data_IF_117096906554
#
_entry.id   IF_117096906554
#
_cell.length_a   1.000
_cell.length_b   1.000
_cell.length_c   1.000
_cell.angle_alpha   90.00
_cell.angle_beta   90.00
_cell.angle_gamma   90.00
#
_symmetry.space_group_name_H-M   'P 1'
#
loop_
_entity.id
_entity.type
_entity.pdbx_description
1 polymer ?
#
# COMPACT_ATOMS: atom_id res chain seq x y z
N UNK A 1 13.30 -4.60 26.86
CA UNK A 1 12.26 -4.90 25.62
C UNK A 1 12.69 -3.65 25.27
N UNK A 2 13.64 -3.87 23.75
CA UNK A 2 13.91 -2.40 22.73
C UNK A 2 12.63 -2.12 22.00
N UNK A 3 12.38 -0.50 21.93
CA UNK A 3 11.02 -0.17 21.30
C UNK A 3 11.39 1.03 21.07
N UNK A 4 10.24 1.55 19.75
CA UNK A 4 10.50 2.53 19.43
C UNK A 4 9.43 3.73 19.04
N UNK A 5 9.36 4.73 19.35
CA UNK A 5 8.02 6.09 19.57
C UNK A 5 7.76 6.04 17.95
N UNK A 6 6.01 5.67 17.77
CA UNK A 6 6.01 6.35 17.13
C UNK A 6 5.13 7.84 16.52
N UNK A 7 5.64 8.43 15.51
CA UNK A 7 5.28 9.87 15.81
C UNK A 7 4.31 10.05 14.40
N UNK A 8 3.11 10.78 14.50
CA UNK A 8 2.35 11.28 13.28
C UNK A 8 3.13 11.90 12.92
N UNK A 9 3.52 12.54 11.33
CA UNK A 9 4.04 12.87 10.69
C UNK A 9 2.90 13.83 9.43
N UNK A 10 1.86 13.41 9.56
CA UNK A 10 0.63 13.55 8.79
C UNK A 10 -0.02 12.51 7.94
N UNK A 11 0.16 11.54 8.37
CA UNK A 11 -0.72 10.41 8.27
C UNK A 11 -2.20 10.67 8.59
N UNK A 12 -2.25 10.90 9.72
CA UNK A 12 -3.64 11.25 10.59
C UNK A 12 -4.16 9.41 11.21
N UNK A 13 -3.22 8.97 11.10
CA UNK A 13 -3.57 7.52 11.58
C UNK A 13 -2.84 6.93 12.99
N UNK A 14 -2.07 6.82 13.57
CA UNK A 14 -1.28 6.21 14.79
C UNK A 14 -0.41 7.04 14.73
N UNK A 15 0.02 6.96 15.87
CA UNK A 15 1.48 7.89 16.71
C UNK A 15 1.13 8.99 17.41
N UNK A 16 2.07 9.35 18.16
CA UNK A 16 1.88 10.98 19.11
C UNK A 16 2.06 11.79 18.04
N UNK A 17 1.67 12.80 18.29
CA UNK A 17 2.26 14.50 17.73
C UNK A 17 2.86 14.91 17.84
N UNK A 18 3.56 15.76 17.36
CA UNK A 18 5.05 16.11 16.77
C UNK A 18 5.56 16.91 18.33
N UNK A 19 4.45 17.63 18.67
CA UNK A 19 4.79 18.55 19.56
C UNK A 19 5.13 17.70 21.04
N UNK A 20 4.32 16.73 21.17
CA UNK A 20 4.43 15.92 22.50
C UNK A 20 5.74 14.49 22.61
N UNK A 21 6.01 13.97 20.95
CA UNK A 21 7.52 13.15 20.77
C UNK A 21 8.44 13.45 21.94
N UNK A 22 8.99 14.55 22.32
CA UNK A 22 10.10 14.38 23.43
C UNK A 22 9.50 14.16 24.68
N UNK A 23 8.50 14.88 25.14
CA UNK A 23 7.98 14.42 26.52
C UNK A 23 7.07 13.17 26.19
N UNK A 24 7.29 12.24 25.37
CA UNK A 24 6.64 10.92 25.72
C UNK A 24 8.14 10.08 25.38
N UNK A 25 9.17 10.60 24.94
CA UNK A 25 10.23 9.72 24.89
C UNK A 25 11.30 9.88 26.58
N UNK A 26 11.19 10.89 27.08
CA UNK A 26 11.43 10.62 28.37
C UNK A 26 10.53 10.11 29.56
N UNK A 27 9.18 10.25 28.96
CA UNK A 27 9.04 9.17 29.61
C UNK A 27 8.85 7.81 29.86
N UNK A 28 8.78 7.34 27.98
CA UNK A 28 9.27 6.02 28.00
C UNK A 28 10.54 5.55 28.48
N UNK A 29 12.03 6.28 28.36
CA UNK A 29 13.00 6.32 28.63
C UNK A 29 13.28 5.95 29.99
N UNK A 30 12.31 6.78 31.04
CA UNK A 30 12.38 6.76 32.45
C UNK A 30 12.00 5.52 32.87
N UNK A 31 11.00 3.97 31.93
CA UNK A 31 10.38 3.36 32.75
C UNK A 31 11.87 2.04 32.45
N UNK A 32 11.56 1.10 33.47
CA UNK A 32 12.57 -0.07 33.87
C UNK A 32 12.93 -1.14 33.28
N UNK A 33 12.16 -0.97 32.09
CA UNK A 33 11.97 -2.55 31.69
C UNK A 33 11.87 -2.01 29.83
N UNK A 34 12.11 -0.99 29.81
CA UNK A 34 11.78 -0.26 28.10
C UNK A 34 13.43 0.15 28.15
N UNK A 35 13.70 -0.25 26.72
CA UNK A 35 14.70 0.67 25.87
C UNK A 35 14.34 1.27 24.58
N UNK A 36 14.36 2.24 25.07
CA UNK A 36 13.54 3.23 23.77
C UNK A 36 14.85 3.58 22.70
N UNK A 37 15.02 2.85 21.53
CA UNK A 37 15.97 3.29 20.58
C UNK A 37 15.97 4.02 19.39
N UNK A 38 14.54 4.08 19.23
CA UNK A 38 14.36 5.29 18.17
C UNK A 38 13.06 5.55 18.09
N UNK A 39 12.70 6.17 17.07
CA UNK A 39 11.43 6.77 16.29
C UNK A 39 10.90 6.11 15.16
N UNK A 40 9.94 5.63 14.55
CA UNK A 40 9.24 5.79 13.25
C UNK A 40 8.07 6.55 13.15
N UNK A 41 7.87 6.68 11.98
CA UNK A 41 6.50 6.90 11.39
C UNK A 41 6.12 6.55 9.94
N UNK A 42 4.85 6.61 9.81
CA UNK A 42 4.43 6.09 8.14
C UNK A 42 3.53 7.40 7.90
N UNK A 43 3.91 8.13 6.55
CA UNK A 43 3.57 9.09 6.09
C UNK A 43 3.01 9.35 4.65
N UNK A 44 3.90 8.11 4.12
CA UNK A 44 3.47 7.98 2.34
C UNK A 44 3.36 8.90 1.49
N UNK A 45 2.74 9.25 0.49
CA UNK A 45 2.58 10.95 -0.46
C UNK A 45 2.05 11.59 0.44
N UNK A 46 2.31 12.08 1.08
CA UNK A 46 1.46 13.26 2.51
C UNK A 46 2.49 13.95 2.60
N UNK A 47 2.23 15.66 1.80
CA UNK A 47 3.01 16.97 1.64
C UNK A 47 2.08 17.61 2.44
N UNK A 48 2.61 18.57 2.96
CA UNK A 48 1.83 19.47 4.30
C UNK A 48 0.44 19.21 4.46
N UNK A 49 0.68 17.71 5.42
CA UNK A 49 -1.14 17.41 5.38
C UNK A 49 -1.81 16.93 4.85
N UNK A 50 -1.68 17.34 3.18
CA UNK A 50 -2.57 17.14 1.86
C UNK A 50 -1.72 15.71 1.40
N UNK A 51 -2.45 14.67 0.57
CA UNK A 51 -2.07 13.94 -0.12
C UNK A 51 -1.53 14.51 -1.34
N UNK A 52 -0.08 13.84 -2.16
CA UNK A 52 0.39 14.52 -2.99
C UNK A 52 0.45 13.20 -4.01
N UNK A 53 0.52 13.84 -5.86
CA UNK A 53 1.98 13.16 -6.28
C UNK A 53 3.05 13.07 -6.04
N UNK A 54 3.57 14.52 -5.69
CA UNK A 54 5.18 14.35 -5.64
C UNK A 54 5.72 13.84 -4.29
N UNK A 55 6.58 12.64 -4.76
CA UNK A 55 6.94 11.76 -3.67
C UNK A 55 8.38 12.14 -3.39
N UNK A 56 9.39 13.32 -3.97
CA UNK A 56 10.51 13.80 -3.54
C UNK A 56 10.02 14.68 -3.10
N UNK A 57 8.97 15.68 -3.07
CA UNK A 57 8.50 16.75 -2.07
C UNK A 57 7.94 16.29 -0.62
N UNK A 58 7.13 15.25 -0.38
CA UNK A 58 6.77 14.05 0.20
C UNK A 58 7.84 13.42 1.10
N UNK A 59 8.88 12.97 -0.06
CA UNK A 59 10.19 11.82 0.99
C UNK A 59 10.88 13.38 1.76
N UNK A 60 11.09 14.36 0.66
CA UNK A 60 11.96 15.55 1.76
C UNK A 60 11.68 16.31 2.90
N UNK A 61 10.14 16.33 3.31
CA UNK A 61 9.30 16.58 4.22
C UNK A 61 9.33 15.84 5.25
N UNK A 62 9.23 14.55 4.96
CA UNK A 62 9.67 12.90 5.70
C UNK A 62 11.04 12.99 6.55
N UNK A 63 11.61 13.00 5.61
CA UNK A 63 13.26 12.98 6.22
C UNK A 63 13.25 14.54 7.06
N UNK A 64 13.19 15.40 6.92
CA UNK A 64 13.33 16.52 7.35
C UNK A 64 13.15 16.98 9.00
N UNK A 65 11.26 16.23 8.76
CA UNK A 65 10.74 16.41 10.09
C UNK A 65 10.68 15.25 11.54
N UNK A 66 11.10 13.71 10.37
CA UNK A 66 12.16 12.84 11.26
C UNK A 66 13.23 13.39 11.92
N UNK A 67 14.40 13.65 11.45
CA UNK A 67 15.11 14.44 11.78
C UNK A 67 14.49 15.52 13.23
N UNK A 68 14.27 16.38 13.06
CA UNK A 68 14.21 17.66 13.62
C UNK A 68 13.33 16.71 15.08
N UNK A 69 12.00 15.56 14.85
CA UNK A 69 11.96 15.31 16.00
C UNK A 69 12.77 14.51 16.97
N UNK A 70 13.70 13.88 16.31
CA UNK A 70 14.74 13.03 16.50
C UNK A 70 15.81 14.12 17.61
N UNK A 71 16.31 15.30 16.80
CA UNK A 71 16.98 16.37 17.56
C UNK A 71 16.59 16.85 18.85
N UNK A 72 14.98 17.01 18.44
CA UNK A 72 14.41 17.64 19.96
C UNK A 72 14.35 16.39 21.23
N UNK A 73 14.16 14.80 20.58
CA UNK A 73 14.32 13.87 21.98
C UNK A 73 15.66 13.62 22.10
N UNK A 74 17.02 13.82 21.38
CA UNK A 74 17.96 13.79 21.96
C UNK A 74 18.96 15.34 22.58
N UNK A 75 18.15 16.37 22.52
CA UNK A 75 18.07 17.54 23.51
C UNK A 75 17.52 17.02 24.73
N UNK A 76 16.67 16.34 24.45
CA UNK A 76 15.74 15.94 26.28
C UNK A 76 16.49 14.94 27.02
N UNK A 77 17.61 14.31 26.45
CA UNK A 77 18.72 13.35 27.23
C UNK A 77 18.21 12.18 26.70
N UNK A 78 17.17 11.92 25.64
CA UNK A 78 16.80 10.07 25.28
C UNK A 78 18.01 9.87 24.33
N UNK A 79 19.00 9.20 24.05
CA UNK A 79 19.80 8.72 23.41
C UNK A 79 19.40 7.46 22.20
N UNK A 80 18.54 8.51 21.34
CA UNK A 80 18.00 7.67 20.32
C UNK A 80 18.95 7.67 19.21
N UNK A 81 19.30 6.36 18.25
CA UNK A 81 19.88 6.17 16.99
C UNK A 81 18.69 5.57 15.70
N UNK A 82 17.92 5.29 15.92
CA UNK A 82 16.86 4.73 15.24
C UNK A 82 15.94 5.63 14.92
N UNK A 83 15.70 6.09 12.94
CA UNK A 83 15.43 6.95 12.64
C UNK A 83 14.63 6.06 11.32
N UNK A 84 13.44 6.14 11.64
CA UNK A 84 12.80 4.82 10.48
C UNK A 84 11.43 5.63 9.68
N UNK A 85 11.69 5.65 8.56
CA UNK A 85 10.73 6.62 7.37
C UNK A 85 10.65 5.78 6.26
N UNK A 86 9.85 6.38 6.04
CA UNK A 86 9.60 6.11 3.74
C UNK A 86 8.88 4.40 3.96
N UNK A 87 8.02 4.70 2.85
CA UNK A 87 7.21 3.49 2.42
C UNK A 87 7.92 3.04 0.97
N UNK A 88 6.91 2.66 0.76
CA UNK A 88 7.29 1.55 -0.89
C UNK A 88 6.99 3.11 -1.78
N UNK A 89 6.09 4.08 -2.19
CA UNK A 89 6.46 5.09 -2.82
C UNK A 89 7.45 5.86 -2.80
N UNK A 90 7.82 5.88 -1.08
CA UNK A 90 8.68 7.17 -1.07
C UNK A 90 9.70 7.23 -0.21
N UNK A 91 10.13 5.44 -0.41
CA UNK A 91 11.43 5.26 0.50
C UNK A 91 13.03 4.87 0.30
N UNK A 92 13.35 5.05 -1.22
CA UNK A 92 14.26 5.43 -2.29
C UNK A 92 14.55 6.76 -1.89
N UNK A 93 13.57 8.19 -2.30
CA UNK A 93 13.54 9.11 -1.92
C UNK A 93 14.27 9.28 -0.45
N UNK A 94 13.30 9.26 0.32
CA UNK A 94 13.58 9.22 1.75
C UNK A 94 15.23 8.90 2.08
N UNK A 95 15.73 7.56 1.90
CA UNK A 95 16.91 7.37 1.78
C UNK A 95 17.94 8.55 0.97
N UNK A 96 17.59 9.07 -0.14
CA UNK A 96 18.43 9.97 -0.44
C UNK A 96 18.76 11.00 0.34
N UNK A 97 18.11 11.27 1.70
CA UNK A 97 17.75 12.69 2.24
C UNK A 97 19.09 12.75 2.90
N UNK A 98 19.65 11.51 3.40
CA UNK A 98 20.85 11.01 4.40
C UNK A 98 20.15 11.30 6.21
N UNK A 99 18.85 11.18 5.97
CA UNK A 99 17.92 12.08 7.33
C UNK A 99 17.85 10.99 8.32
N UNK A 100 17.55 9.98 7.58
CA UNK A 100 17.07 8.23 8.08
C UNK A 100 17.82 7.43 8.07
N UNK A 101 17.39 6.22 9.28
CA UNK A 101 18.93 5.27 9.51
C UNK A 101 18.19 3.85 8.73
N UNK A 102 16.70 3.81 8.34
CA UNK A 102 15.70 2.91 8.10
C UNK A 102 14.91 3.21 7.57
N UNK A 103 14.15 2.35 5.87
CA UNK A 103 13.42 2.46 4.57
C UNK A 103 12.71 1.25 5.85
N UNK A 104 10.94 1.58 5.09
CA UNK A 104 10.39 0.11 5.43
C UNK A 104 8.96 0.26 4.24
N UNK A 105 9.85 -0.23 3.15
CA UNK A 105 8.85 -0.50 1.98
C UNK A 105 8.52 -1.83 2.15
N UNK A 106 6.96 -2.46 2.12
CA UNK A 106 6.43 -3.35 1.97
C UNK A 106 6.03 -4.41 0.41
N UNK A 107 5.42 -3.32 -0.22
CA UNK A 107 4.66 -3.74 -1.46
C UNK A 107 5.34 -3.79 -2.40
N UNK A 108 6.68 -3.41 -2.65
CA UNK A 108 7.47 -3.71 -3.49
C UNK A 108 8.01 -4.70 -4.03
N UNK A 109 7.82 -6.17 -3.53
CA UNK A 109 7.84 -7.22 -3.72
C UNK A 109 7.00 -8.10 -5.09
N UNK A 110 5.28 -7.40 -5.36
CA UNK A 110 5.00 -7.78 -5.90
C UNK A 110 4.17 -5.99 -6.68
N UNK A 111 4.35 -5.45 -6.35
CA UNK A 111 3.77 -4.23 -6.68
C UNK A 111 2.39 -4.13 -7.06
N UNK A 112 1.93 -2.86 -7.43
CA UNK A 112 0.50 -3.05 -7.45
C UNK A 112 -0.14 -1.75 -8.28
N UNK A 113 -0.87 -1.71 -9.35
CA UNK A 113 -1.84 -0.45 -10.09
C UNK A 113 -1.54 1.02 -9.49
N UNK A 114 -2.06 0.60 -7.64
CA UNK A 114 -1.34 2.13 -6.79
C UNK A 114 -0.16 2.65 -7.25
N UNK A 115 0.81 2.00 -6.85
CA UNK A 115 2.22 1.67 -7.24
C UNK A 115 2.65 2.51 -8.40
N UNK A 116 1.96 2.60 -9.21
CA UNK A 116 2.36 3.11 -10.98
C UNK A 116 1.61 4.18 -11.00
N UNK A 117 0.14 4.74 -10.55
CA UNK A 117 -0.25 5.99 -10.19
C UNK A 117 0.61 7.13 -9.20
N UNK A 118 1.22 6.16 -8.19
CA UNK A 118 2.16 7.47 -7.49
C UNK A 118 3.71 7.30 -8.21
N UNK A 119 4.21 7.16 -8.44
CA UNK A 119 5.46 6.81 -9.55
C UNK A 119 6.56 6.18 -9.08
N UNK A 120 6.14 4.80 -8.37
CA UNK A 120 6.65 3.89 -7.35
C UNK A 120 7.05 2.90 -8.32
N UNK A 121 6.41 2.58 -9.17
CA UNK A 121 6.70 1.52 -10.37
C UNK A 121 5.82 1.22 -11.99
N UNK A 122 6.33 0.94 -12.90
CA UNK A 122 6.00 0.45 -14.01
C UNK A 122 5.00 -0.66 -14.40
N UNK A 123 3.95 -0.66 -14.89
CA UNK A 123 2.88 -1.89 -15.05
C UNK A 123 3.84 -3.44 -14.99
N UNK A 124 5.08 -3.32 -15.88
CA UNK A 124 5.94 -3.92 -16.01
C UNK A 124 6.45 -4.54 -14.85
N UNK A 125 6.70 -3.86 -13.41
CA UNK A 125 7.00 -4.52 -12.92
C UNK A 125 6.10 -4.90 -11.40
N UNK A 126 4.66 -4.94 -12.12
CA UNK A 126 4.00 -5.61 -11.01
C UNK A 126 4.06 -6.65 -11.22
N UNK A 127 4.16 -7.95 -10.14
CA UNK A 127 4.37 -9.43 -10.30
C UNK A 127 3.08 -9.96 -10.01
N UNK A 128 1.93 -9.19 -9.44
CA UNK A 128 0.90 -9.66 -9.19
C UNK A 128 -0.45 -10.24 -10.02
N UNK A 129 -0.86 -11.21 -10.23
CA UNK A 129 -2.12 -11.13 -11.28
C UNK A 129 -3.08 -11.95 -10.55
N UNK A 130 -4.15 -11.78 -10.92
CA UNK A 130 -5.69 -12.20 -10.76
C UNK A 130 -6.47 -12.88 -11.99
N UNK A 131 -6.67 -13.96 -11.94
CA UNK A 131 -7.26 -14.60 -12.82
C UNK A 131 -8.50 -15.11 -12.63
N UNK A 132 -9.88 -14.62 -13.19
CA UNK A 132 -11.11 -14.61 -12.85
C UNK A 132 -11.96 -14.86 -13.72
N UNK A 133 -12.97 -16.05 -13.79
CA UNK A 133 -14.08 -16.21 -14.74
C UNK A 133 -14.80 -15.61 -14.73
N UNK A 134 -15.16 -15.64 -16.28
CA UNK A 134 -16.82 -14.70 -16.38
C UNK A 134 -17.87 -15.72 -16.08
N UNK A 135 -18.93 -15.70 -15.12
CA UNK A 135 -19.84 -16.84 -14.83
C UNK A 135 -20.99 -16.14 -15.27
N UNK A 136 -21.24 -14.71 -15.85
CA UNK A 136 -22.21 -14.80 -16.42
C UNK A 136 -22.32 -13.39 -17.07
N UNK A 137 -23.03 -13.74 -18.61
CA UNK A 137 -22.79 -12.12 -19.44
C UNK A 137 -24.49 -11.41 -19.69
N UNK A 138 -24.99 -11.02 -18.80
CA UNK A 138 -26.50 -10.51 -18.89
C UNK A 138 -27.12 -9.80 -19.65
N UNK A 139 -26.12 -8.74 -19.97
CA UNK A 139 -26.00 -8.09 -21.34
C UNK A 139 -25.07 -7.87 -21.63
N UNK A 140 -24.45 -6.80 -22.91
CA UNK A 140 -23.17 -6.85 -23.89
C UNK A 140 -22.62 -5.52 -22.77
N UNK A 141 -23.16 -5.01 -22.06
CA UNK A 141 -22.53 -3.75 -20.89
C UNK A 141 -21.49 -3.86 -19.97
N UNK A 142 -21.66 -5.11 -19.57
CA UNK A 142 -21.02 -5.67 -18.38
C UNK A 142 -21.25 -7.02 -18.52
N UNK A 143 -20.23 -7.95 -17.74
CA UNK A 143 -19.92 -8.95 -17.69
C UNK A 143 -19.59 -9.71 -16.03
N UNK A 144 -20.18 -10.41 -15.31
CA UNK A 144 -19.65 -11.04 -13.97
C UNK A 144 -19.05 -11.85 -13.85
N UNK A 145 -17.88 -11.49 -12.85
CA UNK A 145 -16.77 -12.34 -12.73
C UNK A 145 -17.04 -13.28 -11.28
N UNK A 146 -16.37 -14.10 -11.01
CA UNK A 146 -16.55 -15.09 -9.96
C UNK A 146 -15.15 -14.35 -8.61
N UNK A 147 -14.93 -13.14 -9.23
CA UNK A 147 -14.33 -12.36 -8.17
C UNK A 147 -14.68 -11.01 -7.79
N UNK A 148 -14.57 -11.25 -6.39
CA UNK A 148 -15.35 -9.99 -5.62
C UNK A 148 -14.71 -9.43 -4.63
N UNK A 149 -15.05 -9.15 -3.82
CA UNK A 149 -14.64 -8.08 -2.79
C UNK A 149 -14.02 -9.04 -1.33
N UNK A 150 -14.23 -10.19 -1.50
CA UNK A 150 -13.20 -11.45 -0.98
C UNK A 150 -12.10 -11.38 -1.73
N UNK A 151 -11.75 -11.43 -2.96
CA UNK A 151 -10.54 -11.08 -3.97
C UNK A 151 -9.62 -9.67 -3.62
N UNK A 152 -10.47 -8.66 -3.91
CA UNK A 152 -9.79 -7.88 -4.66
C UNK A 152 -9.51 -6.49 -3.34
N UNK A 153 -10.56 -6.73 -2.36
CA UNK A 153 -10.77 -5.93 -1.34
C UNK A 153 -11.42 -4.50 -2.03
N UNK A 154 -11.88 -3.47 -0.92
CA UNK A 154 -12.57 -2.47 -1.18
C UNK A 154 -12.08 -1.21 -0.19
N UNK A 155 -10.82 -0.91 -0.04
CA UNK A 155 -9.91 -0.20 0.40
C UNK A 155 -9.74 0.98 0.39
N UNK A 156 -10.21 1.67 -1.15
CA UNK A 156 -9.72 2.81 -2.27
C UNK A 156 -11.08 3.05 -2.63
N UNK A 157 -11.30 4.39 -2.98
CA UNK A 157 -12.36 4.65 -3.44
C UNK A 157 -11.73 5.34 -5.02
N UNK A 158 -12.41 4.86 -5.86
CA UNK A 158 -12.23 4.80 -7.06
C UNK A 158 -12.24 6.43 -7.88
N UNK A 159 -12.22 6.72 -9.29
CA UNK A 159 -12.03 7.75 -9.45
C UNK A 159 -11.89 9.14 -8.72
N UNK A 160 -11.16 9.13 -7.81
CA UNK A 160 -11.19 9.96 -6.48
C UNK A 160 -9.75 10.70 -6.77
N UNK A 161 -9.94 12.15 -6.29
CA UNK A 161 -8.24 12.97 -6.53
C UNK A 161 -7.66 12.29 -5.51
N UNK A 162 -6.34 12.17 -5.31
CA UNK A 162 -5.35 12.58 -6.74
C UNK A 162 -5.09 11.66 -7.49
N UNK A 163 -5.39 10.52 -7.25
CA UNK A 163 -4.71 9.09 -7.67
C UNK A 163 -5.88 8.93 -9.06
N UNK A 164 -6.94 9.12 -8.95
CA UNK A 164 -8.11 8.94 -9.85
C UNK A 164 -8.15 7.11 -10.40
N UNK A 165 -7.75 6.41 -9.41
CA UNK A 165 -7.80 5.21 -9.56
C UNK A 165 -9.16 4.46 -10.69
N UNK A 166 -8.82 3.75 -11.83
CA UNK A 166 -10.04 3.20 -12.66
C UNK A 166 -10.75 2.45 -12.27
N UNK A 167 -11.01 1.99 -10.72
CA UNK A 167 -11.68 0.85 -10.40
C UNK A 167 -11.09 0.27 -9.08
N UNK A 168 -11.23 -0.71 -9.16
CA UNK A 168 -10.54 -2.07 -7.90
C UNK A 168 -10.00 -3.04 -8.39
N UNK A 169 -9.67 -3.30 -9.58
CA UNK A 169 -8.90 -3.81 -10.62
C UNK A 169 -8.67 -3.48 -12.09
N UNK A 170 -7.96 -3.55 -12.84
CA UNK A 170 -7.50 -2.96 -14.56
C UNK A 170 -7.67 -4.21 -14.74
N UNK A 171 -8.28 -4.33 -15.95
CA UNK A 171 -7.82 -5.55 -16.54
C UNK A 171 -6.61 -5.52 -17.94
N UNK A 172 -6.16 -6.76 -17.79
CA UNK A 172 -4.77 -6.26 -18.22
C UNK A 172 -4.35 -6.13 -20.06
N UNK A 173 -3.81 -5.72 -20.68
CA UNK A 173 -4.56 -5.57 -21.81
C UNK A 173 -5.75 -4.49 -22.51
N UNK A 174 -6.55 -4.22 -21.69
CA UNK A 174 -8.05 -3.79 -22.23
C UNK A 174 -8.10 -2.70 -21.30
N UNK A 175 -8.16 -1.51 -21.20
CA UNK A 175 -8.29 0.23 -20.38
C UNK A 175 -9.67 0.33 -20.77
N UNK A 176 -10.57 -0.78 -21.51
CA UNK A 176 -11.82 -0.02 -21.78
C UNK A 176 -12.80 -0.70 -21.03
N UNK A 177 -12.55 -2.11 -19.90
CA UNK A 177 -13.02 -2.52 -19.15
C UNK A 177 -12.63 -2.18 -17.49
N UNK A 178 -13.58 -1.88 -17.29
CA UNK A 178 -13.58 -1.38 -15.87
C UNK A 178 -14.44 -2.14 -14.70
N UNK A 179 -13.64 -2.67 -12.98
CA UNK A 179 -14.32 -3.14 -11.64
C UNK A 179 -15.01 -1.66 -11.27
N UNK A 180 -15.85 -1.82 -11.41
CA UNK A 180 -16.20 -0.32 -10.96
C UNK A 180 -17.03 -1.16 -9.15
N UNK A 181 -18.04 -2.61 -9.71
CA UNK A 181 -18.98 -2.23 -8.46
C UNK A 181 -19.01 -4.14 -8.18
N UNK A 182 -18.77 -4.61 -6.94
CA UNK A 182 -18.61 -5.87 -6.49
C UNK A 182 -19.53 -6.09 -5.26
N UNK A 183 -20.41 -7.41 -5.11
CA UNK A 183 -20.55 -8.14 -4.28
C UNK A 183 -19.57 -9.12 -3.43
N UNK A 184 -19.49 -10.01 -2.40
CA UNK A 184 -18.79 -10.60 -1.84
C UNK A 184 -18.00 -11.84 -2.50
N UNK A 185 -18.59 -12.37 -3.63
CA UNK A 185 -18.28 -13.24 -4.53
C UNK A 185 -18.28 -13.04 -6.07
N UNK A 186 -18.59 -11.72 -6.28
CA UNK A 186 -18.97 -11.49 -7.93
C UNK A 186 -18.14 -9.86 -7.57
N UNK A 187 -17.29 -9.87 -8.84
CA UNK A 187 -17.10 -8.49 -9.57
C UNK A 187 -17.52 -8.25 -11.16
N UNK A 188 -17.85 -6.87 -10.96
CA UNK A 188 -19.18 -6.48 -12.16
C UNK A 188 -18.12 -5.53 -12.90
N UNK A 189 -17.73 -6.34 -14.09
CA UNK A 189 -17.09 -5.45 -15.40
C UNK A 189 -17.73 -4.63 -16.14
N UNK A 190 -17.68 -3.59 -16.27
CA UNK A 190 -18.64 -2.65 -17.23
C UNK A 190 -17.34 -2.42 -18.38
N UNK A 191 -18.10 -2.16 -19.50
CA UNK A 191 -17.08 -1.50 -20.50
C UNK A 191 -17.69 -0.09 -20.76
N UNK A 192 -16.95 0.68 -20.98
CA UNK A 192 -16.53 2.45 -21.62
C UNK A 192 -17.33 2.22 -22.64
N UNK A 193 -17.15 1.59 -23.70
CA UNK A 193 -17.64 1.12 -25.16
C UNK A 193 -19.19 0.58 -24.86
N UNK A 194 -19.66 0.41 -24.19
CA UNK A 194 -21.08 -0.36 -23.84
C UNK A 194 -21.22 -1.29 -24.49
N UNK A 195 -20.14 -2.10 -24.89
CA UNK A 195 -19.16 -3.69 -24.97
C UNK A 195 -18.71 -4.68 -24.49
N UNK A 196 -18.93 -5.66 -23.41
CA UNK A 196 -17.64 -6.05 -23.09
C UNK A 196 -16.78 -6.78 -23.91
N UNK A 197 -17.30 -7.58 -24.76
CA UNK A 197 -16.79 -8.46 -25.61
C UNK A 197 -16.73 -9.92 -25.35
N UNK A 198 -16.91 -10.30 -23.89
CA UNK A 198 -16.80 -11.01 -22.81
C UNK A 198 -17.93 -12.31 -22.80
N UNK A 199 -17.64 -13.55 -22.79
CA UNK A 199 -18.63 -14.59 -22.93
C UNK A 199 -18.38 -15.49 -21.51
N UNK A 200 -19.01 -16.58 -21.26
CA UNK A 200 -19.26 -16.71 -20.08
C UNK A 200 -18.51 -18.59 -20.55
N UNK A 201 -17.33 -18.22 -19.22
CA UNK A 201 -16.40 -19.53 -19.91
C UNK A 201 -14.88 -18.30 -19.84
N UNK A 202 -14.65 -17.20 -20.25
CA UNK A 202 -13.35 -16.65 -20.72
C UNK A 202 -12.87 -16.29 -19.32
N UNK A 203 -11.59 -16.08 -19.29
CA UNK A 203 -10.79 -16.18 -18.29
C UNK A 203 -10.25 -14.55 -18.14
N UNK A 204 -10.38 -14.01 -17.37
CA UNK A 204 -9.70 -12.36 -17.03
C UNK A 204 -8.82 -12.10 -16.41
N UNK A 205 -7.27 -11.55 -16.95
CA UNK A 205 -6.51 -11.08 -16.49
C UNK A 205 -6.79 -9.58 -15.81
N UNK A 206 -6.59 -10.19 -14.80
CA UNK A 206 -6.70 -8.57 -13.36
C UNK A 206 -5.23 -8.37 -12.75
N UNK A 207 -5.09 -7.11 -12.66
CA UNK A 207 -3.70 -6.37 -11.98
C UNK A 207 -4.74 -5.62 -10.79
N UNK A 208 -4.69 -6.21 -9.44
CA UNK A 208 -5.27 -5.63 -8.07
C UNK A 208 -4.74 -4.07 -8.00
N UNK A 209 -5.96 -3.04 -7.48
CA UNK A 209 -5.18 -1.68 -7.30
C UNK A 209 -4.50 -1.92 -5.89
N UNK A 210 -4.77 -2.61 -4.99
CA UNK A 210 -4.14 -2.31 -3.47
C UNK A 210 -3.54 -3.62 -3.52
N UNK A 211 -2.02 -4.56 -3.41
CA UNK A 211 -2.24 -5.86 -3.63
C UNK A 211 -1.95 -6.44 -1.53
N UNK A 212 -1.80 -5.54 -1.00
CA UNK A 212 -1.61 -6.05 0.22
C UNK A 212 -3.27 -6.90 0.83
N UNK A 213 -4.16 -5.90 0.07
CA UNK A 213 -5.32 -6.81 0.97
C UNK A 213 -5.76 -7.72 -0.02
N UNK A 214 -5.72 -7.84 -1.17
CA UNK A 214 -5.43 -8.74 -1.92
C UNK A 214 -5.02 -9.72 -1.75
N UNK A 215 -3.71 -10.36 -1.24
CA UNK A 215 -2.95 -10.84 -0.83
C UNK A 215 -3.02 -11.92 0.63
N UNK A 216 -3.54 -10.76 0.99
CA UNK A 216 -3.96 -11.15 2.44
C UNK A 216 -5.13 -11.81 2.62
N UNK A 217 -5.87 -11.78 1.67
CA UNK A 217 -7.35 -12.61 1.53
C UNK A 217 -7.02 -13.88 1.08
N UNK A 218 -6.01 -14.43 0.07
CA UNK A 218 -5.63 -15.34 0.19
C UNK A 218 -5.21 -16.32 0.73
N UNK A 219 -5.40 -18.17 0.76
CA UNK A 219 -5.00 -19.11 1.61
C UNK A 219 -3.44 -19.67 1.03
N UNK A 220 -3.68 -19.35 -0.38
CA UNK A 220 -2.32 -19.89 -1.18
C UNK A 220 -2.47 -19.11 -2.36
N UNK A 221 -1.49 -18.79 -2.76
CA UNK A 221 -0.94 -18.27 -4.33
C UNK A 221 -0.03 -18.93 -5.40
N UNK A 222 0.32 -18.67 -6.51
CA UNK A 222 0.94 -19.71 -7.44
C UNK A 222 2.30 -18.64 -7.96
N UNK A 223 3.49 -18.96 -7.97
CA UNK A 223 4.61 -18.54 -7.64
C UNK A 223 5.04 -19.25 -9.59
N UNK A 224 5.25 -17.92 -10.22
CA UNK A 224 5.65 -18.19 -11.41
C UNK A 224 6.72 -17.52 -12.15
N UNK A 225 7.90 -18.41 -12.59
CA UNK A 225 9.14 -18.14 -12.55
C UNK A 225 9.71 -18.15 -13.72
N UNK A 226 8.44 -17.82 -15.08
CA UNK A 226 8.58 -18.21 -16.31
C UNK A 226 8.57 -19.55 -16.75
N UNK A 227 9.00 -20.44 -16.31
CA UNK A 227 9.34 -21.93 -16.17
C UNK A 227 8.54 -22.64 -15.83
N UNK A 228 8.43 -22.73 -14.20
CA UNK A 228 7.23 -23.53 -13.42
C UNK A 228 6.58 -22.53 -12.66
N UNK A 229 5.25 -23.75 -12.28
CA UNK A 229 4.14 -23.05 -11.40
C UNK A 229 4.08 -23.55 -9.93
N UNK A 230 4.58 -22.79 -9.13
CA UNK A 230 4.70 -23.59 -7.80
C UNK A 230 4.12 -22.78 -6.93
N UNK A 231 2.84 -23.80 -5.95
CA UNK A 231 1.93 -23.21 -5.38
C UNK A 231 2.37 -22.86 -3.97
N UNK A 232 2.01 -22.03 -3.19
CA UNK A 232 2.76 -21.54 -1.97
C UNK A 232 1.84 -20.77 -1.22
N UNK A 233 1.83 -21.07 0.58
CA UNK A 233 1.30 -20.49 1.36
C UNK A 233 1.35 -19.30 1.85
N UNK A 234 0.39 -18.23 2.06
CA UNK A 234 0.49 -17.24 2.54
C UNK A 234 0.31 -17.75 4.17
N UNK A 235 1.56 -17.10 4.91
CA UNK A 235 2.05 -17.76 5.96
C UNK A 235 1.48 -17.11 6.85
N UNK A 236 0.91 -15.50 6.56
CA UNK A 236 0.30 -14.70 7.93
C UNK A 236 -0.96 -14.67 7.59
N UNK A 237 -1.60 -15.10 6.53
CA UNK A 237 -3.06 -15.11 6.20
C UNK A 237 -4.05 -14.85 7.77
N UNK A 238 -4.86 -14.41 8.06
CA UNK A 238 -5.60 -14.19 8.97
C UNK A 238 -5.33 -14.18 10.50
N UNK A 239 -4.18 -14.03 10.44
CA UNK A 239 -3.58 -13.39 11.50
C UNK A 239 -3.41 -12.38 12.38
N UNK A 240 -4.71 -11.52 12.16
CA UNK A 240 -4.96 -10.05 12.63
C UNK A 240 -5.51 -10.32 14.28
N UNK A 241 -5.23 -9.46 14.84
CA UNK A 241 -5.49 -9.25 16.54
C UNK A 241 -6.56 -8.41 16.53
#
# INVERSE_FOLDING_TARGET
>A
MEVRLEVDTGAKRTGVERDKAAALAVAIHNLPNLNLTGLYTFKSLVYHDAPTLDKCEAAAEEGELMQQIAESIRAAGVPITDISAGSTPTGIEVAKTGKVTEVRPGTYIFNDFMLTKEGAATLDEIAVRVYATVVSTPSKEYAVLDGGTKTFYMDIVPETPPYYYPGYAVVAGNDDLQLLRMNEEHGILTSKKGDTGLHVGDIVELIPIHVCTTINQQNEVYLYDGETLRKEKVAARGMLV
#
